data_IF_652398449571
#
_entry.id   IF_652398449571
#
_cell.length_a   1.000
_cell.length_b   1.000
_cell.length_c   1.000
_cell.angle_alpha   90.00
_cell.angle_beta   90.00
_cell.angle_gamma   90.00
#
_symmetry.space_group_name_H-M   'P 1'
#
loop_
_entity.id
_entity.type
_entity.pdbx_description
1 polymer ?
#
# COMPACT_ATOMS: atom_id res chain seq x y z
N UNK A 1 8.35 12.35 -2.18
CA UNK A 1 7.24 11.43 -2.79
C UNK A 1 7.45 10.50 -3.44
N UNK A 2 7.94 9.95 -4.35
CA UNK A 2 8.57 8.41 -4.39
C UNK A 2 8.52 7.50 -3.60
N UNK A 3 9.31 7.81 -2.38
CA UNK A 3 9.73 7.19 -1.05
C UNK A 3 7.97 7.03 -0.42
N UNK A 4 7.29 7.60 -0.23
CA UNK A 4 6.04 7.57 0.18
C UNK A 4 4.93 6.57 -0.44
N UNK A 5 5.12 5.88 -1.44
CA UNK A 5 4.10 4.66 -2.00
C UNK A 5 4.70 3.85 -1.14
N UNK A 6 5.62 3.91 -0.44
CA UNK A 6 6.48 2.42 0.19
C UNK A 6 5.37 2.22 1.51
N UNK A 7 4.97 3.70 2.12
CA UNK A 7 4.13 3.40 3.42
C UNK A 7 3.08 2.58 3.22
N UNK A 8 1.74 2.61 2.22
CA UNK A 8 0.62 1.81 2.24
C UNK A 8 1.31 0.10 1.53
N UNK A 9 2.77 -0.11 1.60
CA UNK A 9 2.86 -1.57 0.92
C UNK A 9 3.60 -2.05 2.17
N UNK A 10 4.13 -1.42 3.28
CA UNK A 10 5.02 -2.16 4.46
C UNK A 10 3.64 -2.07 5.58
N UNK A 11 3.53 -2.81 5.90
CA UNK A 11 2.62 -3.45 7.19
C UNK A 11 2.71 -2.22 8.37
N UNK A 12 1.62 -1.67 8.83
CA UNK A 12 -0.26 -1.78 8.85
C UNK A 12 -0.34 -0.89 7.37
N UNK A 13 -1.45 -1.52 6.40
CA UNK A 13 -1.34 -1.13 4.96
C UNK A 13 -3.20 -0.66 5.29
N UNK A 14 -3.89 0.27 4.97
CA UNK A 14 -5.58 0.74 4.74
C UNK A 14 -5.64 0.09 3.52
N UNK A 15 -5.24 0.03 2.84
CA UNK A 15 -5.82 -0.09 0.97
C UNK A 15 -5.34 -2.32 0.91
N UNK A 16 -4.55 -3.04 1.94
CA UNK A 16 -4.78 -4.19 2.63
C UNK A 16 -5.60 -4.73 3.24
N UNK A 17 -6.13 -4.11 4.47
CA UNK A 17 -7.03 -3.99 5.01
C UNK A 17 -8.64 -3.79 3.80
N UNK A 18 -8.92 -2.85 3.31
CA UNK A 18 -9.76 -2.66 2.59
C UNK A 18 -10.20 -3.95 1.37
N UNK A 19 -8.79 -4.48 0.48
CA UNK A 19 -8.68 -5.50 -0.36
C UNK A 19 -9.47 -6.65 0.32
N UNK A 20 -8.58 -7.44 1.82
CA UNK A 20 -8.62 -8.43 2.07
C UNK A 20 -10.00 -8.60 2.66
N UNK A 21 -11.02 -7.49 2.99
CA UNK A 21 -12.81 -7.65 3.42
C UNK A 21 -13.16 -8.10 2.43
N UNK A 22 -12.66 -7.16 1.02
CA UNK A 22 -13.64 -7.47 -0.08
C UNK A 22 -13.63 -8.61 -0.90
N UNK A 23 -12.27 -9.30 -0.79
CA UNK A 23 -11.83 -10.04 -1.45
C UNK A 23 -12.07 -11.82 -1.00
N UNK A 24 -12.09 -11.30 0.25
CA UNK A 24 -12.42 -12.49 1.39
C UNK A 24 -11.40 -13.22 1.83
N UNK A 25 -10.23 -12.93 2.02
CA UNK A 25 -8.57 -13.02 2.17
C UNK A 25 -8.33 -12.56 3.78
N UNK A 26 -7.46 -13.55 4.18
CA UNK A 26 -6.92 -13.12 5.13
C UNK A 26 -6.18 -11.84 4.93
N UNK A 27 -6.20 -10.96 6.13
CA UNK A 27 -5.33 -9.50 6.29
C UNK A 27 -4.48 -9.70 6.54
N UNK A 28 -3.45 -10.41 7.50
CA UNK A 28 -2.47 -11.35 8.12
C UNK A 28 -1.69 -11.42 6.66
N UNK A 29 -2.00 -12.71 6.22
CA UNK A 29 -1.29 -13.11 4.93
C UNK A 29 -1.07 -11.51 4.23
N UNK A 30 -2.02 -10.54 3.94
CA UNK A 30 -1.77 -9.40 2.91
C UNK A 30 -0.73 -8.95 3.73
N UNK A 31 -0.64 -8.69 4.90
CA UNK A 31 0.28 -7.67 5.70
C UNK A 31 1.49 -8.09 5.52
N UNK A 32 1.46 -9.52 5.82
CA UNK A 32 3.11 -10.54 5.46
C UNK A 32 3.64 -10.66 3.68
N UNK A 33 2.49 -10.63 3.41
CA UNK A 33 3.00 -10.47 1.83
C UNK A 33 3.43 -9.20 1.27
N UNK A 34 3.05 -7.76 1.78
CA UNK A 34 3.65 -6.66 1.78
C UNK A 34 5.38 -6.28 2.04
N UNK A 35 5.81 -7.23 2.99
CA UNK A 35 7.18 -7.27 4.13
C UNK A 35 8.21 -7.02 2.63
N UNK A 36 7.97 -8.36 1.86
CA UNK A 36 9.56 -8.49 1.02
C UNK A 36 8.98 -7.41 -0.15
N UNK A 37 8.33 -7.76 -0.78
CA UNK A 37 8.11 -6.20 -1.78
C UNK A 37 8.15 -5.36 -1.04
N UNK A 38 8.21 -4.43 -0.05
CA UNK A 38 8.17 -3.06 0.29
C UNK A 38 10.18 -3.09 0.45
N UNK A 39 10.42 -4.42 0.78
CA UNK A 39 11.87 -4.29 0.93
C UNK A 39 12.34 -3.95 -0.81
N UNK A 40 12.15 -5.05 -1.53
CA UNK A 40 12.28 -4.80 -3.03
C UNK A 40 11.96 -3.31 -3.75
N UNK A 41 11.06 -3.14 -3.03
CA UNK A 41 10.75 -1.68 -3.70
C UNK A 41 11.94 -0.51 -2.74
N UNK A 42 12.12 -0.90 -1.54
CA UNK A 42 12.94 0.18 -1.03
C UNK A 42 14.58 -0.08 -1.13
N UNK A 43 15.01 -1.19 -1.64
CA UNK A 43 16.29 -1.35 -2.21
C UNK A 43 16.54 -1.22 -3.79
N UNK A 44 15.71 -0.99 -4.53
CA UNK A 44 15.14 -0.33 -6.06
C UNK A 44 15.68 1.76 -5.54
N UNK A 45 14.29 1.87 -5.20
CA UNK A 45 14.36 3.12 -4.52
C UNK A 45 15.95 3.59 -3.97
N UNK A 46 16.78 2.77 -2.90
CA UNK A 46 18.25 3.30 -2.56
C UNK A 46 19.36 3.10 -3.75
N UNK A 47 19.05 2.10 -4.68
CA UNK A 47 19.85 1.92 -5.80
C UNK A 47 19.89 3.31 -6.51
N UNK A 48 18.48 3.90 -6.65
CA UNK A 48 18.52 5.06 -7.74
C UNK A 48 18.59 6.30 -7.16
N UNK A 49 18.57 6.29 -5.76
CA UNK A 49 18.80 7.34 -4.77
C UNK A 49 20.39 7.52 -4.73
N UNK A 50 21.23 6.61 -4.73
CA UNK A 50 23.08 6.32 -5.04
C UNK A 50 23.57 6.45 -6.21
N UNK A 51 22.79 6.03 -7.29
CA UNK A 51 23.39 6.26 -8.85
C UNK A 51 23.18 7.79 -8.70
N UNK A 52 21.97 8.50 -8.55
CA UNK A 52 21.65 10.20 -8.55
C UNK A 52 22.59 11.19 -7.49
N UNK A 53 23.06 10.54 -6.84
CA UNK A 53 24.08 10.89 -5.80
C UNK A 53 25.48 11.28 -6.19
N UNK A 54 26.26 9.84 -6.68
CA UNK A 54 26.94 9.77 -7.39
C UNK A 54 27.24 10.44 -8.58
N UNK A 55 26.23 10.66 -9.80
CA UNK A 55 25.98 11.22 -11.00
C UNK A 55 26.06 12.91 -10.61
N UNK A 56 25.12 13.27 -9.65
CA UNK A 56 25.15 14.77 -9.57
C UNK A 56 26.00 15.02 -8.29
N UNK A 57 27.35 14.68 -7.64
CA UNK A 57 28.16 14.70 -6.57
C UNK A 57 27.32 15.50 -5.48
N UNK A 58 26.38 14.98 -5.23
CA UNK A 58 25.33 15.24 -3.61
C UNK A 58 26.35 15.05 -2.56
N UNK A 59 26.96 16.12 -1.60
CA UNK A 59 27.61 16.22 -0.73
C UNK A 59 27.21 15.17 0.21
N UNK A 60 28.08 14.86 1.11
CA UNK A 60 28.08 13.97 1.83
C UNK A 60 27.15 14.53 3.73
N UNK A 61 26.61 14.37 4.18
CA UNK A 61 26.19 14.62 5.26
C UNK A 61 27.34 14.13 6.52
N UNK A 62 26.95 14.39 7.67
CA UNK A 62 27.61 13.76 9.22
C UNK A 62 27.78 11.64 8.76
N UNK A 63 29.06 12.00 9.30
CA UNK A 63 29.73 10.22 8.83
C UNK A 63 28.75 9.34 9.99
N UNK A 64 28.29 8.20 9.00
CA UNK A 64 27.80 7.34 9.79
C UNK A 64 28.39 6.53 10.87
N UNK A 65 28.02 6.70 12.33
CA UNK A 65 28.44 6.22 13.45
C UNK A 65 26.97 5.03 13.88
N UNK A 66 27.79 3.66 14.60
CA UNK A 66 27.05 2.72 14.61
C UNK A 66 26.89 2.34 16.48
N UNK A 67 27.45 3.52 17.06
CA UNK A 67 27.19 4.15 18.18
C UNK A 67 25.58 4.83 18.45
N UNK A 68 25.53 5.60 17.43
CA UNK A 68 24.48 6.44 17.21
C UNK A 68 23.03 5.43 16.88
N UNK A 69 23.54 4.47 16.11
CA UNK A 69 22.22 2.93 15.35
C UNK A 69 21.97 2.35 16.27
N UNK A 70 22.87 2.01 17.31
CA UNK A 70 22.89 1.56 18.20
C UNK A 70 22.06 1.72 19.49
N UNK A 71 22.18 3.70 19.95
CA UNK A 71 21.31 4.07 21.02
C UNK A 71 19.65 4.44 20.16
N UNK A 72 19.79 4.89 18.92
CA UNK A 72 18.63 5.31 18.78
C UNK A 72 17.44 4.14 18.42
N UNK A 73 18.40 2.77 17.75
CA UNK A 73 17.32 1.65 17.80
C UNK A 73 17.09 0.88 19.50
N UNK A 74 17.48 1.17 20.08
CA UNK A 74 16.84 1.42 21.85
C UNK A 74 16.07 1.97 22.59
N UNK A 75 16.03 3.20 21.67
CA UNK A 75 15.29 4.20 22.06
C UNK A 75 13.80 4.12 21.57
N UNK A 76 14.05 3.39 20.33
CA UNK A 76 12.94 2.76 19.06
C UNK A 76 12.32 1.41 19.45
N UNK A 77 12.99 0.86 20.33
CA UNK A 77 12.50 -0.37 20.19
C UNK A 77 10.87 -1.06 20.64
N UNK A 78 10.78 -0.13 21.49
CA UNK A 78 9.32 -0.14 22.04
C UNK A 78 7.97 -0.01 20.92
N UNK A 79 8.75 1.29 20.42
CA UNK A 79 7.74 1.32 19.14
C UNK A 79 7.98 0.78 18.19
N UNK A 80 8.76 0.41 17.61
CA UNK A 80 9.33 -0.95 16.69
C UNK A 80 8.21 -2.76 17.02
N UNK A 81 8.18 -2.51 18.10
CA UNK A 81 7.34 -3.49 18.45
C UNK A 81 6.01 -3.28 18.31
N UNK A 82 5.41 -2.70 17.79
CA UNK A 82 3.93 -2.36 17.49
C UNK A 82 3.82 -3.02 16.37
N UNK A 83 4.24 -2.86 15.21
CA UNK A 83 4.15 -3.79 13.93
C UNK A 83 4.36 -5.39 14.05
N UNK A 84 5.22 -5.61 15.17
CA UNK A 84 5.62 -6.90 15.76
C UNK A 84 4.41 -7.99 16.55
N UNK A 85 3.72 -6.88 17.77
CA UNK A 85 2.47 -7.36 18.45
C UNK A 85 1.50 -7.53 17.25
N UNK A 86 1.16 -6.57 16.31
CA UNK A 86 0.12 -6.47 14.99
C UNK A 86 0.51 -7.89 14.59
N UNK A 87 1.86 -7.80 13.98
CA UNK A 87 1.65 -9.26 12.87
C UNK A 87 1.73 -10.66 13.36
N UNK A 88 2.86 -10.62 14.70
CA UNK A 88 2.48 -11.61 15.30
C UNK A 88 1.27 -12.54 16.14
N UNK A 89 0.53 -11.22 16.63
CA UNK A 89 -0.72 -11.45 17.16
C UNK A 89 -1.90 -12.23 16.48
N UNK A 90 -1.54 -11.63 14.76
CA UNK A 90 -2.41 -12.29 13.47
C UNK A 90 -1.73 -13.04 12.89
N UNK A 91 -0.83 -13.26 12.82
CA UNK A 91 -0.05 -14.97 12.34
C UNK A 91 -0.34 -16.09 13.11
N UNK A 92 -0.09 -15.87 14.52
CA UNK A 92 -0.45 -16.60 15.67
C UNK A 92 -1.70 -16.88 15.97
N UNK A 93 -2.84 -16.48 15.26
CA UNK A 93 -4.19 -16.56 15.00
C UNK A 93 -4.99 -16.34 16.73
N UNK A 94 -3.73 -15.36 17.34
CA UNK A 94 -4.20 -14.97 18.90
C UNK A 94 -5.47 -14.00 19.09
N UNK A 95 -5.19 -13.12 17.82
CA UNK A 95 -6.26 -11.88 17.14
C UNK A 95 -6.70 -11.70 16.08
N UNK A 96 -7.93 -11.27 15.46
CA UNK A 96 -8.56 -10.96 14.45
C UNK A 96 -8.04 -9.45 13.99
N UNK A 97 -8.14 -9.35 12.75
CA UNK A 97 -7.13 -7.97 11.88
C UNK A 97 -7.96 -6.73 13.11
N UNK A 98 -9.18 -7.09 13.23
CA UNK A 98 -10.55 -5.85 14.40
C UNK A 98 -9.39 -5.61 15.54
N UNK A 99 -9.53 -6.84 16.41
CA UNK A 99 -8.75 -7.08 17.81
C UNK A 99 -7.43 -6.41 17.83
N UNK A 100 -6.75 -7.34 16.73
CA UNK A 100 -4.84 -6.85 16.78
C UNK A 100 -5.22 -5.06 16.30
N UNK A 101 -5.70 -4.53 15.66
CA UNK A 101 -5.71 -2.91 15.62
C UNK A 101 -6.03 -2.28 16.84
N UNK A 102 -6.76 -2.99 17.53
CA UNK A 102 -7.34 -2.32 19.03
C UNK A 102 -5.95 -2.11 20.19
N UNK A 103 -5.27 -3.72 19.89
CA UNK A 103 -4.18 -3.75 20.80
C UNK A 103 -3.23 -3.02 20.28
N UNK A 104 -3.06 -3.17 18.90
CA UNK A 104 -1.67 -1.91 18.50
C UNK A 104 -1.96 -0.56 18.61
N UNK A 105 -3.05 -0.07 18.89
CA UNK A 105 -3.47 1.22 18.77
C UNK A 105 -3.45 1.54 20.39
N UNK A 106 -4.19 0.51 21.09
CA UNK A 106 -3.93 1.20 22.35
C UNK A 106 -2.66 0.87 22.80
N UNK A 107 -1.63 0.19 22.64
CA UNK A 107 -0.08 -0.33 23.04
C UNK A 107 0.56 0.86 22.51
N UNK A 108 0.62 1.40 21.21
CA UNK A 108 0.76 2.84 20.80
C UNK A 108 0.31 4.16 22.05
N UNK A 109 -0.81 3.94 22.20
CA UNK A 109 -1.68 5.44 23.28
C UNK A 109 -0.39 4.78 24.24
N UNK A 110 -0.22 3.60 24.89
CA UNK A 110 0.37 3.61 26.08
C UNK A 110 1.40 4.15 26.25
N UNK A 111 2.18 3.67 25.21
CA UNK A 111 3.78 4.24 24.93
C UNK A 111 3.44 5.71 24.85
N UNK A 112 2.89 6.45 23.89
CA UNK A 112 2.74 8.18 24.01
C UNK A 112 1.75 8.53 25.06
N UNK A 113 1.86 8.33 26.14
CA UNK A 113 0.84 8.52 27.15
C UNK A 113 1.77 8.63 28.30
N UNK A 114 1.92 7.23 28.10
CA UNK A 114 2.70 6.63 30.00
C UNK A 114 4.61 6.82 29.96
N UNK A 115 5.30 5.89 28.77
CA UNK A 115 6.13 5.90 28.45
C UNK A 115 7.23 7.03 27.81
N UNK A 116 6.85 7.46 26.47
CA UNK A 116 7.65 8.42 25.67
C UNK A 116 7.22 10.13 26.45
N UNK A 117 5.57 9.81 26.46
CA UNK A 117 5.03 11.06 27.18
C UNK A 117 4.66 12.43 26.20
N UNK A 118 4.49 11.98 25.01
CA UNK A 118 4.86 12.95 23.87
C UNK A 118 3.16 13.14 23.32
N UNK A 119 2.07 12.93 24.17
CA UNK A 119 0.88 12.99 23.92
C UNK A 119 0.24 13.40 25.29
N UNK A 120 -0.07 14.76 25.11
CA UNK A 120 -0.67 15.35 26.00
C UNK A 120 -2.23 15.50 25.55
N UNK A 121 -3.39 16.12 26.72
CA UNK A 121 -4.77 15.99 26.31
C UNK A 121 -5.48 16.34 24.35
N UNK A 122 -4.53 17.39 24.38
CA UNK A 122 -4.74 18.71 22.86
C UNK A 122 -4.29 17.43 21.43
N UNK A 123 -3.16 16.96 22.02
CA UNK A 123 -2.54 16.02 20.97
C UNK A 123 -3.74 14.81 21.10
N UNK A 124 -4.27 14.42 21.74
CA UNK A 124 -5.04 13.85 21.92
C UNK A 124 -6.83 13.58 21.42
N UNK A 125 -7.07 14.81 21.45
CA UNK A 125 -7.97 15.23 20.54
C UNK A 125 -7.69 15.64 19.31
N UNK A 126 -6.50 16.12 18.96
CA UNK A 126 -6.15 16.17 17.72
C UNK A 126 -6.23 14.77 17.28
N UNK A 127 -5.51 13.75 17.67
CA UNK A 127 -5.13 12.39 16.71
C UNK A 127 -6.58 11.95 16.68
N UNK A 128 -7.44 12.05 17.22
CA UNK A 128 -8.81 11.66 17.74
C UNK A 128 -9.38 12.34 16.43
N UNK A 129 -9.56 13.94 16.71
CA UNK A 129 -10.26 14.14 14.54
C UNK A 129 -9.76 14.12 14.13
N UNK A 130 -8.32 14.23 13.61
CA UNK A 130 -7.36 13.72 12.41
C UNK A 130 -8.05 12.18 11.82
N UNK A 131 -8.29 11.24 13.02
CA UNK A 131 -8.76 10.20 12.70
C UNK A 131 -10.32 9.81 12.34
N UNK A 132 -11.38 10.15 12.64
CA UNK A 132 -12.61 10.53 12.58
C UNK A 132 -12.45 11.12 10.91
N UNK A 133 -11.89 12.59 10.97
CA UNK A 133 -11.47 12.72 9.21
C UNK A 133 -11.16 11.78 7.86
N UNK A 134 -10.09 11.15 8.57
CA UNK A 134 -9.80 10.54 7.45
C UNK A 134 -10.66 9.17 7.27
N UNK A 135 -11.60 8.87 8.86
CA UNK A 135 -12.71 7.54 8.52
C UNK A 135 -13.58 7.91 8.06
N UNK A 136 -14.12 8.94 7.96
CA UNK A 136 -15.26 9.26 7.63
C UNK A 136 -15.18 9.41 6.31
N UNK A 137 -14.64 10.42 5.68
CA UNK A 137 -14.15 10.85 3.82
C UNK A 137 -14.00 9.24 3.47
N UNK A 138 -13.50 8.20 4.07
CA UNK A 138 -12.49 7.00 3.72
C UNK A 138 -14.56 6.23 3.99
N UNK A 139 -14.98 6.06 4.54
CA UNK A 139 -16.62 5.61 5.11
C UNK A 139 -17.20 5.99 4.06
N UNK A 140 -17.33 7.11 3.78
CA UNK A 140 -18.41 7.80 2.81
C UNK A 140 -18.41 7.28 1.12
N UNK A 141 -17.02 7.15 0.78
CA UNK A 141 -16.45 6.66 -0.57
C UNK A 141 -16.92 5.54 -0.66
N UNK A 142 -16.77 4.49 0.48
CA UNK A 142 -17.06 3.08 0.59
C UNK A 142 -18.44 2.84 0.13
N UNK A 143 -19.24 3.74 1.00
CA UNK A 143 -20.79 3.48 1.27
C UNK A 143 -21.40 4.30 -0.58
N UNK A 144 -21.14 5.16 -0.68
CA UNK A 144 -21.28 5.42 -2.78
C UNK A 144 -20.74 4.37 -3.39
N UNK A 145 -19.22 3.84 -3.31
CA UNK A 145 -18.96 2.80 -4.35
C UNK A 145 -19.91 1.30 -3.97
N UNK A 146 -20.19 0.98 -2.47
CA UNK A 146 -21.30 0.29 -2.58
C UNK A 146 -22.12 0.04 -2.95
N UNK A 147 -23.03 0.92 -3.45
CA UNK A 147 -24.15 1.06 -4.23
C UNK A 147 -24.32 1.18 -5.89
N UNK A 148 -22.50 1.55 -6.09
CA UNK A 148 -22.37 1.19 -7.29
C UNK A 148 -21.92 -0.32 -7.90
N UNK A 149 -21.01 -0.84 -7.01
CA UNK A 149 -20.80 -2.31 -7.33
C UNK A 149 -21.98 -3.22 -6.90
N UNK A 150 -22.68 -2.54 -6.48
CA UNK A 150 -24.19 -3.52 -6.37
C UNK A 150 -24.88 -3.54 -7.53
N UNK A 151 -24.93 -2.18 -8.32
CA UNK A 151 -25.55 -1.95 -9.14
C UNK A 151 -24.82 -2.75 -10.39
N UNK A 152 -23.39 -2.87 -10.63
CA UNK A 152 -22.44 -3.42 -11.47
C UNK A 152 -23.42 -4.94 -11.46
N UNK A 153 -23.21 -5.86 -10.27
CA UNK A 153 -23.80 -7.11 -9.76
C UNK A 153 -24.98 -7.69 -10.48
N UNK A 154 -26.23 -6.38 -9.87
CA UNK A 154 -27.10 -6.72 -10.42
C UNK A 154 -27.39 -6.80 -11.74
N UNK A 155 -26.81 -5.79 -12.42
CA UNK A 155 -26.46 -5.52 -14.02
C UNK A 155 -26.30 -6.77 -14.96
N UNK A 156 -25.47 -7.33 -14.08
CA UNK A 156 -24.34 -7.94 -14.64
C UNK A 156 -23.27 -7.70 -15.68
N UNK A 157 -23.39 -6.53 -15.80
CA UNK A 157 -21.57 -6.05 -16.47
C UNK A 157 -20.31 -6.29 -16.01
N UNK A 158 -20.31 -6.93 -14.65
CA UNK A 158 -19.41 -7.81 -13.88
C UNK A 158 -19.11 -8.51 -15.17
N UNK A 159 -19.98 -9.61 -15.24
CA UNK A 159 -20.00 -11.12 -15.92
C UNK A 159 -19.74 -10.66 -17.33
N UNK A 160 -20.57 -9.23 -18.09
CA UNK A 160 -20.27 -8.89 -19.63
C UNK A 160 -18.75 -8.69 -19.75
N UNK A 161 -18.50 -8.19 -18.82
CA UNK A 161 -16.55 -7.94 -18.54
C UNK A 161 -15.53 -8.54 -18.61
N UNK A 162 -15.91 -9.68 -18.04
CA UNK A 162 -15.36 -10.80 -17.45
C UNK A 162 -15.30 -11.96 -18.80
N UNK A 163 -16.66 -12.06 -19.39
CA UNK A 163 -16.22 -12.51 -20.44
C UNK A 163 -15.59 -12.41 -22.10
N UNK A 164 -15.92 -10.95 -21.97
CA UNK A 164 -15.11 -9.83 -22.63
C UNK A 164 -13.32 -9.89 -22.32
N UNK A 165 -13.24 -10.26 -21.68
CA UNK A 165 -11.45 -10.03 -20.85
C UNK A 165 -11.21 -11.67 -21.53
N UNK A 166 -12.13 -12.99 -21.01
CA UNK A 166 -11.19 -13.92 -20.91
C UNK A 166 -11.68 -14.48 -22.45
N UNK A 167 -12.49 -13.81 -23.43
CA UNK A 167 -12.17 -13.54 -24.74
C UNK A 167 -10.62 -13.66 -25.42
N UNK A 168 -10.13 -13.01 -25.25
CA UNK A 168 -8.80 -12.35 -25.53
C UNK A 168 -7.36 -13.34 -24.56
N UNK A 169 -7.73 -12.96 -23.04
CA UNK A 169 -6.97 -13.80 -22.16
C UNK A 169 -7.22 -14.59 -21.29
N UNK A 170 -6.12 -15.78 -21.99
CA UNK A 170 -6.08 -17.28 -21.74
C UNK A 170 -5.36 -17.65 -20.67
N UNK A 171 -4.31 -16.92 -20.66
CA UNK A 171 -3.27 -17.12 -19.59
C UNK A 171 -3.23 -15.73 -18.39
N UNK A 172 -2.83 -16.52 -17.28
CA UNK A 172 -3.02 -15.85 -16.22
C UNK A 172 -1.91 -14.46 -16.40
N UNK A 173 -0.65 -14.73 -16.94
CA UNK A 173 0.19 -13.05 -17.01
C UNK A 173 -0.45 -12.63 -17.84
N UNK A 174 -1.08 -12.66 -19.22
CA UNK A 174 -1.22 -11.31 -20.26
C UNK A 174 -2.74 -11.11 -19.02
N UNK A 175 -3.40 -12.02 -18.49
CA UNK A 175 -4.56 -10.88 -17.43
C UNK A 175 -3.72 -10.00 -17.07
N UNK A 176 -2.82 -10.56 -15.70
CA UNK A 176 -1.86 -9.72 -14.87
C UNK A 176 -0.95 -8.74 -15.64
N UNK A 177 -0.59 -8.85 -16.74
CA UNK A 177 -0.69 -7.34 -18.05
C UNK A 177 -1.63 -6.32 -17.74
N UNK A 178 -2.66 -6.82 -18.56
CA UNK A 178 -3.53 -5.99 -18.69
C UNK A 178 -4.16 -5.38 -17.47
N UNK A 179 -4.38 -5.79 -16.40
CA UNK A 179 -4.79 -5.62 -15.18
C UNK A 179 -4.03 -4.39 -14.68
N UNK A 180 -2.44 -4.95 -14.48
CA UNK A 180 -1.72 -3.76 -14.32
C UNK A 180 -1.68 -2.55 -14.83
N UNK A 181 -1.92 -2.38 -16.74
CA UNK A 181 -1.92 -1.48 -17.48
C UNK A 181 -3.21 -0.43 -16.79
N UNK A 182 -4.54 -1.25 -16.51
CA UNK A 182 -5.96 -0.56 -16.30
C UNK A 182 -5.61 -0.29 -14.51
N UNK A 183 -5.27 -1.06 -13.84
CA UNK A 183 -4.40 -0.05 -12.50
C UNK A 183 -3.94 0.91 -12.29
N UNK A 184 -2.97 0.60 -13.43
CA UNK A 184 -2.22 2.24 -13.45
C UNK A 184 -2.92 3.14 -14.11
N UNK A 185 -3.99 3.06 -14.65
CA UNK A 185 -4.35 4.14 -15.56
C UNK A 185 -5.76 4.49 -14.15
N UNK A 186 -6.34 3.68 -14.01
CA UNK A 186 -7.36 3.95 -13.05
C UNK A 186 -6.74 4.60 -11.30
N UNK A 187 -5.56 3.87 -10.81
CA UNK A 187 -5.20 5.06 -9.97
C UNK A 187 -4.45 6.25 -10.12
N UNK A 188 -4.28 6.62 -11.43
CA UNK A 188 -4.11 7.82 -11.86
C UNK A 188 -5.31 9.10 -11.92
N UNK A 189 -6.39 8.44 -11.77
CA UNK A 189 -7.49 9.37 -11.29
C UNK A 189 -8.22 9.19 -9.61
N UNK A 190 -8.42 7.66 -9.38
CA UNK A 190 -8.79 7.64 -7.87
C UNK A 190 -8.23 7.27 -7.14
N UNK A 191 -8.71 7.39 -5.73
CA UNK A 191 -8.21 6.99 -4.54
C UNK A 191 -7.83 5.29 -4.65
N UNK A 192 -6.98 5.19 -3.65
CA UNK A 192 -6.90 3.79 -3.96
C UNK A 192 -7.98 2.79 -3.10
N UNK A 193 -8.75 3.59 -2.29
CA UNK A 193 -9.92 2.77 -1.56
C UNK A 193 -11.28 2.81 -2.40
N UNK A 194 -11.57 3.88 -3.30
CA UNK A 194 -12.48 3.68 -4.10
C UNK A 194 -12.19 3.19 -5.38
N UNK A 195 -10.78 2.84 -5.68
CA UNK A 195 -10.49 1.62 -6.68
C UNK A 195 -10.54 0.40 -6.61
N UNK A 196 -10.06 0.20 -5.41
CA UNK A 196 -9.91 -0.89 -4.85
C UNK A 196 -12.04 -1.69 -4.62
N UNK A 197 -12.57 -0.55 -4.13
CA UNK A 197 -13.76 -1.19 -3.83
C UNK A 197 -15.12 -0.89 -5.09
N UNK A 198 -13.88 -0.59 -6.11
CA UNK A 198 -15.02 -0.69 -7.49
C UNK A 198 -14.08 -1.87 -8.29
N UNK A 199 -13.20 -2.23 -8.32
CA UNK A 199 -12.34 -3.18 -9.43
C UNK A 199 -11.99 -4.43 -8.26
N UNK A 200 -12.14 -4.73 -7.83
CA UNK A 200 -12.25 -6.26 -6.90
C UNK A 200 -13.65 -7.02 -6.84
N UNK A 201 -14.68 -6.30 -7.49
CA UNK A 201 -15.66 -7.18 -7.36
C UNK A 201 -15.66 -7.75 -8.81
N UNK A 202 -15.11 -6.93 -10.29
CA UNK A 202 -14.83 -7.06 -11.26
C UNK A 202 -13.62 -8.03 -11.64
N UNK A 203 -12.51 -8.18 -10.90
CA UNK A 203 -11.17 -8.65 -10.97
C UNK A 203 -10.99 -9.77 -10.97
N UNK A 204 -11.51 -10.24 -8.98
CA UNK A 204 -11.30 -11.38 -8.57
C UNK A 204 -11.98 -12.23 -8.55
N UNK A 205 -13.07 -12.51 -9.28
CA UNK A 205 -13.69 -13.72 -10.21
C UNK A 205 -12.97 -14.14 -11.31
N UNK A 206 -12.09 -13.11 -11.92
CA UNK A 206 -11.89 -13.44 -13.41
C UNK A 206 -10.48 -14.39 -12.76
N UNK A 207 -9.86 -13.41 -11.79
CA UNK A 207 -8.38 -14.02 -10.34
C UNK A 207 -8.68 -15.49 -10.39
N UNK A 208 -10.12 -15.87 -9.78
CA UNK A 208 -10.32 -16.91 -9.13
C UNK A 208 -10.48 -18.40 -10.52
N UNK A 209 -11.02 -17.63 -11.80
CA UNK A 209 -11.02 -18.63 -12.62
C UNK A 209 -9.68 -19.03 -14.11
N UNK A 210 -8.66 -17.89 -13.55
CA UNK A 210 -7.48 -18.16 -14.35
C UNK A 210 -6.26 -18.79 -12.91
N UNK A 211 -6.97 -18.90 -12.02
CA UNK A 211 -5.80 -20.07 -10.25
C UNK A 211 -5.25 -18.59 -10.15
N UNK A 212 -5.03 -17.53 -9.87
CA UNK A 212 -4.04 -16.76 -9.45
C UNK A 212 -4.32 -16.67 -8.26
N UNK A 213 -3.49 -16.29 -7.49
CA UNK A 213 -3.11 -16.58 -5.91
C UNK A 213 -4.06 -15.44 -5.71
N UNK A 214 -5.25 -14.84 -4.45
CA UNK A 214 -5.58 -13.55 -4.35
C UNK A 214 -4.87 -12.38 -3.31
N UNK A 215 -3.69 -13.23 -2.22
CA UNK A 215 -3.21 -12.54 -1.70
C UNK A 215 -1.79 -11.57 -2.82
N UNK A 216 -1.76 -12.67 -3.74
CA UNK A 216 -0.53 -12.11 -4.72
C UNK A 216 -1.23 -11.03 -5.62
N UNK A 217 -2.37 -10.98 -6.22
CA UNK A 217 -3.33 -10.50 -6.56
C UNK A 217 -3.67 -9.14 -5.90
N UNK A 218 -3.97 -9.53 -4.82
CA UNK A 218 -3.91 -7.92 -3.92
C UNK A 218 -2.80 -7.04 -3.72
N UNK A 219 -1.57 -8.16 -3.61
CA UNK A 219 -0.38 -7.46 -3.40
C UNK A 219 -0.18 -6.41 -5.00
N UNK A 220 -0.02 -6.88 -5.80
CA UNK A 220 -0.25 -5.78 -7.20
C UNK A 220 -1.20 -4.93 -6.88
N UNK A 221 -2.17 -5.10 -6.85
CA UNK A 221 -3.24 -4.28 -7.33
C UNK A 221 -3.13 -2.98 -5.97
N UNK A 222 -2.61 -3.03 -5.14
CA UNK A 222 -2.47 -1.89 -4.22
C UNK A 222 -0.66 -1.70 -4.48
N UNK A 223 -0.13 -2.36 -5.19
CA UNK A 223 0.83 -1.18 -6.02
C UNK A 223 0.75 -0.54 -6.89
N UNK A 224 -0.20 -1.24 -8.00
CA UNK A 224 -0.37 -0.56 -9.16
C UNK A 224 -0.93 0.63 -8.85
N UNK A 225 -2.01 0.78 -7.77
CA UNK A 225 -2.70 2.11 -7.50
C UNK A 225 -1.63 2.77 -6.43
N UNK A 226 -0.78 2.71 -5.86
CA UNK A 226 -0.23 3.04 -5.35
C UNK A 226 0.97 3.99 -6.31
N UNK A 227 1.36 3.71 -7.17
CA UNK A 227 2.15 4.43 -8.22
C UNK A 227 1.65 4.91 -9.08
N UNK A 228 0.02 4.64 -9.09
CA UNK A 228 -0.94 5.32 -10.18
C UNK A 228 -1.15 6.73 -9.22
N UNK A 229 -0.94 7.02 -8.04
CA UNK A 229 -1.00 8.26 -7.23
C UNK A 229 0.10 9.11 -7.65
N UNK A 230 1.25 8.56 -8.45
CA UNK A 230 2.66 9.46 -8.58
C UNK A 230 2.51 10.01 -9.81
N UNK A 231 1.88 9.51 -10.65
CA UNK A 231 1.59 9.75 -12.14
C UNK A 231 0.69 10.60 -12.73
N UNK A 232 0.37 11.81 -13.16
CA UNK A 232 -0.66 13.06 -13.94
C UNK A 232 -1.65 12.03 -14.42
N UNK A 233 -2.94 12.10 -14.41
CA UNK A 233 -3.46 13.32 -13.69
C UNK A 233 -4.12 14.04 -13.04
N UNK A 234 -4.32 13.02 -11.94
CA UNK A 234 -4.69 13.50 -10.95
C UNK A 234 -3.68 13.30 -9.75
N UNK A 235 -2.43 13.16 -9.20
CA UNK A 235 -1.30 12.52 -8.65
C UNK A 235 -1.62 13.44 -7.09
N UNK A 236 -2.50 12.78 -5.65
CA UNK A 236 -2.60 13.33 -5.36
C UNK A 236 -1.43 13.66 -4.09
N UNK A 237 -1.03 13.22 -4.11
CA UNK A 237 0.81 12.87 -3.45
C UNK A 237 1.64 13.74 -3.96
N UNK A 238 1.17 14.03 -5.41
CA UNK A 238 2.46 15.27 -6.42
C UNK A 238 1.77 16.67 -6.12
N UNK A 239 0.51 16.14 -6.07
CA UNK A 239 -0.22 17.81 -5.62
C UNK A 239 0.10 18.35 -4.23
N UNK A 240 0.42 17.26 -3.55
CA UNK A 240 0.62 17.68 -1.64
C UNK A 240 2.07 18.06 -1.68
N UNK A 241 3.22 17.31 -2.34
CA UNK A 241 4.56 17.52 -2.17
C UNK A 241 4.54 18.79 -2.96
N UNK A 242 4.27 19.62 -3.93
CA UNK A 242 4.47 20.56 -5.46
C UNK A 242 3.83 22.24 -3.87
N UNK A 243 2.48 21.47 -3.31
CA UNK A 243 2.01 22.71 -2.16
C UNK A 243 3.45 22.37 -0.75
N UNK A 244 3.86 21.64 -0.63
CA UNK A 244 4.96 21.91 0.60
C UNK A 244 6.18 22.17 0.48
N UNK A 245 6.37 22.19 -0.88
CA UNK A 245 7.85 22.28 -1.11
C UNK A 245 8.01 23.29 -2.34
N UNK A 246 6.84 24.14 -2.35
CA UNK A 246 6.50 25.19 -3.26
C UNK A 246 6.70 25.38 -4.30
N UNK A 247 6.83 24.32 -5.09
CA UNK A 247 7.32 23.91 -6.65
C UNK A 247 5.82 24.06 -7.25
N UNK A 248 5.58 24.40 -8.76
CA UNK A 248 4.84 23.92 -9.89
C UNK A 248 4.96 22.98 -10.08
N UNK A 249 3.38 22.20 -10.30
CA UNK A 249 2.94 20.85 -10.50
C UNK A 249 3.72 20.43 -11.53
N UNK A 250 3.79 21.28 -12.65
CA UNK A 250 4.69 20.84 -13.53
C UNK A 250 6.10 20.13 -13.61
N UNK A 251 6.67 20.83 -12.58
CA UNK A 251 8.13 21.06 -12.52
C UNK A 251 8.16 19.88 -11.57
N UNK A 252 6.83 19.39 -10.55
CA UNK A 252 7.02 18.28 -10.21
C UNK A 252 7.12 17.07 -10.93
N UNK A 253 5.89 17.16 -11.52
CA UNK A 253 5.74 16.60 -11.95
C UNK A 253 7.10 15.76 -13.31
N UNK A 254 7.74 16.74 -14.01
CA UNK A 254 8.22 16.08 -14.61
C UNK A 254 10.21 15.63 -13.66
N UNK A 255 10.21 16.12 -12.80
CA UNK A 255 10.96 15.37 -11.50
C UNK A 255 10.78 14.65 -11.02
N UNK A 256 9.30 13.91 -10.92
CA UNK A 256 9.18 12.50 -10.59
C UNK A 256 9.02 11.32 -11.45
N UNK A 257 8.82 11.46 -12.61
CA UNK A 257 8.88 10.69 -14.13
C UNK A 257 9.83 9.88 -14.21
N UNK A 258 10.86 10.02 -13.95
CA UNK A 258 12.28 9.10 -13.64
C UNK A 258 12.23 8.09 -12.14
N UNK A 259 11.27 8.49 -11.55
CA UNK A 259 11.51 7.65 -10.01
C UNK A 259 10.33 6.89 -10.03
N UNK A 260 9.33 6.82 -11.81
CA UNK A 260 8.63 6.05 -11.58
C UNK A 260 9.20 4.17 -12.51
N UNK A 261 10.36 4.96 -12.56
CA UNK A 261 11.07 3.80 -13.41
C UNK A 261 11.51 2.32 -12.43
N UNK A 262 12.01 2.75 -11.20
CA UNK A 262 12.42 1.42 -10.02
C UNK A 262 10.77 0.85 -9.42
N UNK A 263 9.67 1.59 -9.26
CA UNK A 263 8.35 1.52 -8.97
C UNK A 263 7.84 0.25 -10.18
N UNK A 264 7.97 0.87 -11.20
CA UNK A 264 7.34 0.35 -12.52
C UNK A 264 8.25 -1.15 -12.45
N UNK A 265 9.47 -1.27 -12.33
CA UNK A 265 10.46 -2.84 -12.06
C UNK A 265 9.53 -3.00 -10.69
N UNK A 266 9.87 -2.47 -9.81
CA UNK A 266 9.40 -3.56 -8.83
C UNK A 266 8.17 -4.07 -8.79
N UNK A 267 7.41 -3.39 -9.23
CA UNK A 267 5.90 -4.05 -9.81
C UNK A 267 6.00 -5.25 -11.45
N UNK A 268 7.00 -4.82 -12.14
CA UNK A 268 7.15 -6.21 -12.87
C UNK A 268 7.26 -7.35 -11.87
N UNK A 269 8.69 -6.86 -11.31
CA UNK A 269 9.02 -8.48 -10.43
C UNK A 269 8.55 -8.85 -9.68
N UNK A 270 7.22 -7.87 -8.58
CA UNK A 270 6.09 -8.66 -8.25
C UNK A 270 5.36 -9.69 -8.82
N UNK A 271 5.20 -8.87 -10.47
CA UNK A 271 3.90 -9.56 -11.03
C UNK A 271 4.41 -10.58 -11.36
N UNK A 272 5.29 -10.60 -11.78
CA UNK A 272 6.14 -12.10 -12.73
C UNK A 272 6.89 -12.81 -11.46
N UNK A 273 7.08 -12.61 -10.45
CA UNK A 273 7.88 -13.86 -9.59
C UNK A 273 6.51 -13.55 -8.47
N UNK A 274 5.49 -14.44 -8.73
CA UNK A 274 4.73 -14.54 -6.85
C UNK A 274 5.75 -15.12 -5.67
N UNK A 275 6.45 -15.63 -5.86
CA UNK A 275 7.22 -16.14 -4.88
C UNK A 275 7.58 -15.02 -4.44
N UNK A 276 8.38 -13.59 -4.82
CA UNK A 276 8.86 -12.72 -3.43
C UNK A 276 7.73 -12.09 -2.76
N UNK A 277 5.99 -12.34 -3.63
CA UNK A 277 4.88 -11.87 -2.23
C UNK A 277 4.51 -13.13 -1.16
N UNK A 278 4.48 -14.05 -2.02
CA UNK A 278 3.92 -15.30 -1.58
C UNK A 278 4.51 -16.48 0.10
N UNK A 279 5.88 -15.76 -0.83
CA UNK A 279 6.66 -16.93 -0.13
C UNK A 279 6.53 -16.77 1.63
N UNK A 280 6.82 -15.38 1.73
CA UNK A 280 6.85 -15.19 3.43
C UNK A 280 5.35 -15.56 3.94
N UNK A 281 3.71 -15.33 3.65
CA UNK A 281 2.51 -16.06 3.93
C UNK A 281 2.64 -17.86 3.77
N UNK A 282 3.28 -18.08 2.74
CA UNK A 282 3.19 -19.42 2.65
C UNK A 282 3.81 -20.50 3.87
N UNK A 283 4.68 -19.52 4.30
CA UNK A 283 5.78 -20.35 5.85
C UNK A 283 4.48 -19.83 6.67
N UNK A 284 3.68 -18.82 7.24
CA UNK A 284 3.27 -18.55 8.50
C UNK A 284 1.18 -18.99 8.46
N UNK A 285 1.03 -18.99 7.09
CA UNK A 285 -0.52 -19.55 7.09
C UNK A 285 -0.31 -20.18 5.81
#
# INVERSE_FOLDING_TARGET
AASATLGPIIPPSLPFVIYGMMAGVSIGQLFLAGVIPGIVMGLFMMATVTWYAHRRNYGRDTAFSWLALASTFADAFLALMTPVILLGGMTVGIFTPTEGAIIASAYALALGLVWYRTIDIKMLVKISMDTIETTATVLLIVAAASIFGWLLTVTRVTDAVAAWVLAFTHTPWVFLLLANVLMLVVGCFLEPVAAITLLVPILVPICKTLGIDLVHFGLVMVLNLMIGLLHPPLGTVLFVLSRTARLSVERTTMAILPWLIPLLAALIVCTYIPEIVLWLPRRFF
#
